data_IF_154783116208
#
_entry.id   IF_154783116208
#
_cell.length_a   1.000
_cell.length_b   1.000
_cell.length_c   1.000
_cell.angle_alpha   90.00
_cell.angle_beta   90.00
_cell.angle_gamma   90.00
#
_symmetry.space_group_name_H-M   'P 1'
#
loop_
_entity.id
_entity.type
_entity.pdbx_description
1 polymer ?
#
# COMPACT_ATOMS: atom_id res chain seq x y z
N UNK A 1 -0.72 -4.65 -16.32
CA UNK A 1 -1.62 -4.45 -15.37
C UNK A 1 -1.53 -4.30 -14.26
N UNK A 2 -1.93 -3.44 -13.61
CA UNK A 2 -1.91 -3.34 -12.14
C UNK A 2 -2.21 -4.42 -11.06
N UNK A 3 -1.62 -4.36 -10.80
CA UNK A 3 -1.75 -5.66 -9.50
C UNK A 3 -3.25 -5.65 -8.67
N UNK A 4 -3.93 -6.77 -8.71
CA UNK A 4 -5.29 -6.08 -8.23
C UNK A 4 -5.17 -5.84 -6.29
N UNK A 5 -5.71 -4.86 -5.93
CA UNK A 5 -5.18 -4.31 -4.52
C UNK A 5 -6.29 -5.23 -3.36
N UNK A 6 -6.36 -6.45 -3.27
CA UNK A 6 -7.08 -7.12 -2.13
C UNK A 6 -6.30 -7.79 -1.15
N UNK A 7 -6.89 -8.94 -0.18
CA UNK A 7 -6.19 -9.13 0.78
C UNK A 7 -5.01 -10.04 0.63
N UNK A 8 -5.39 -10.89 -0.60
CA UNK A 8 -4.36 -11.93 -1.14
C UNK A 8 -3.09 -10.97 -1.67
N UNK A 9 -2.98 -10.16 -1.71
CA UNK A 9 -1.33 -9.26 -2.49
C UNK A 9 -0.61 -9.49 -2.06
N UNK A 10 0.78 -10.04 -2.34
CA UNK A 10 1.96 -9.56 -1.58
C UNK A 10 2.10 -8.32 -1.50
N UNK A 11 2.64 -7.93 -0.11
CA UNK A 11 3.33 -6.67 0.71
C UNK A 11 4.36 -6.32 0.01
N UNK A 12 4.90 -7.24 -1.11
CA UNK A 12 6.08 -6.74 -1.64
C UNK A 12 5.71 -6.01 -3.20
N UNK A 13 4.75 -6.88 -3.72
CA UNK A 13 4.21 -5.89 -4.87
C UNK A 13 3.69 -4.86 -4.79
N UNK A 14 2.15 -5.37 -4.06
CA UNK A 14 2.03 -3.88 -3.44
C UNK A 14 2.39 -2.81 -3.31
N UNK A 15 3.87 -2.72 -2.96
CA UNK A 15 4.63 -1.62 -2.38
C UNK A 15 5.43 -1.08 -3.91
N UNK A 16 5.63 -2.06 -4.16
CA UNK A 16 6.72 -1.86 -5.78
C UNK A 16 5.84 -0.83 -6.46
N UNK A 17 4.30 -1.79 -6.74
CA UNK A 17 3.27 -1.09 -7.72
C UNK A 17 2.65 0.25 -7.32
N UNK A 18 2.89 0.28 -5.81
CA UNK A 18 1.94 1.32 -5.36
C UNK A 18 2.81 2.29 -4.25
N UNK A 19 3.73 2.42 -4.01
CA UNK A 19 4.53 3.13 -3.30
C UNK A 19 4.02 4.15 -2.03
N UNK A 20 2.72 4.62 -2.51
CA UNK A 20 1.67 5.37 -1.91
C UNK A 20 1.38 4.48 -0.20
N UNK A 21 1.23 3.22 -0.99
CA UNK A 21 0.70 2.45 0.14
C UNK A 21 1.44 1.90 1.02
N UNK A 22 2.98 2.28 0.95
CA UNK A 22 3.91 2.39 2.50
C UNK A 22 4.00 2.91 3.44
N UNK A 23 2.95 4.20 3.65
CA UNK A 23 2.74 5.13 4.15
C UNK A 23 1.42 5.07 5.26
N UNK A 24 0.48 4.16 4.38
CA UNK A 24 -0.55 3.84 5.19
C UNK A 24 0.04 2.84 6.08
N UNK A 25 0.46 1.65 5.11
CA UNK A 25 1.39 0.25 5.83
C UNK A 25 1.98 1.05 7.21
N UNK A 26 3.35 1.72 7.12
CA UNK A 26 3.77 2.38 8.11
C UNK A 26 2.64 2.56 9.40
N UNK A 27 1.53 3.76 9.18
CA UNK A 27 1.14 4.06 10.69
C UNK A 27 0.39 2.95 11.21
N UNK A 28 0.31 1.34 10.31
CA UNK A 28 -0.19 0.94 11.05
C UNK A 28 0.69 -0.43 11.35
N UNK A 29 1.87 0.06 11.53
CA UNK A 29 2.98 -0.99 12.10
C UNK A 29 3.72 -1.79 11.48
N UNK A 30 3.41 -2.08 10.25
CA UNK A 30 4.22 -2.34 9.31
C UNK A 30 5.49 -2.01 9.10
N UNK A 31 6.62 -1.69 10.16
CA UNK A 31 7.62 -1.20 10.00
C UNK A 31 8.65 -2.14 9.65
N UNK A 32 8.09 -3.66 9.60
CA UNK A 32 9.15 -4.49 9.25
C UNK A 32 8.92 -4.44 6.76
N UNK A 33 8.10 -3.77 6.47
CA UNK A 33 8.02 -3.80 5.52
C UNK A 33 9.27 -4.06 4.32
N UNK A 34 10.00 -3.59 5.06
CA UNK A 34 11.94 -3.57 3.87
C UNK A 34 12.28 -4.86 4.36
N UNK A 35 11.70 -5.36 5.21
CA UNK A 35 12.47 -6.90 5.40
C UNK A 35 12.59 -7.46 4.06
N UNK A 36 12.98 -8.58 3.87
CA UNK A 36 13.40 -9.69 2.84
C UNK A 36 12.18 -10.29 2.92
N UNK A 37 11.76 -10.67 3.83
CA UNK A 37 10.46 -11.68 4.38
C UNK A 37 9.46 -11.37 4.22
N UNK A 38 9.01 -10.00 4.18
CA UNK A 38 7.88 -9.53 3.95
C UNK A 38 7.03 -9.12 2.68
N UNK A 39 8.12 -9.08 1.57
CA UNK A 39 8.02 -9.02 0.77
C UNK A 39 7.40 -10.27 -0.13
N UNK A 40 7.06 -11.50 0.41
CA UNK A 40 6.65 -12.46 0.31
C UNK A 40 6.00 -13.28 0.92
N UNK A 41 4.93 -12.36 2.31
CA UNK A 41 4.29 -12.37 2.61
C UNK A 41 3.00 -11.55 2.14
N UNK A 42 1.71 -12.12 2.30
CA UNK A 42 0.37 -11.62 1.65
C UNK A 42 -0.39 -10.28 2.67
N UNK A 43 -0.95 -9.19 2.55
CA UNK A 43 -1.56 -8.76 3.55
C UNK A 43 -1.86 -8.75 4.63
N UNK A 44 -3.21 -10.10 4.41
CA UNK A 44 -3.72 -10.93 5.48
C UNK A 44 -2.65 -11.34 6.15
N UNK A 45 -1.45 -11.96 5.87
CA UNK A 45 -0.68 -12.89 6.59
C UNK A 45 -0.02 -11.85 7.42
N UNK A 46 0.48 -10.61 6.93
CA UNK A 46 1.25 -9.92 7.57
C UNK A 46 0.21 -8.99 8.72
N UNK A 47 -1.18 -8.99 8.33
CA UNK A 47 -1.58 -8.54 9.04
C UNK A 47 -1.67 -9.33 10.58
N UNK A 48 -2.52 -10.87 10.02
CA UNK A 48 -2.78 -11.84 10.93
C UNK A 48 -1.47 -12.16 12.52
N UNK A 49 -0.25 -11.73 11.28
CA UNK A 49 1.07 -12.11 11.98
C UNK A 49 1.30 -10.79 13.60
N UNK A 50 0.51 -9.84 13.63
CA UNK A 50 0.13 -8.67 14.28
C UNK A 50 -0.81 -8.58 14.88
N UNK A 51 -2.08 -10.04 15.07
CA UNK A 51 -2.81 -10.07 15.91
C UNK A 51 -4.26 -9.14 15.01
N UNK A 52 -3.99 -8.91 14.00
CA UNK A 52 -5.16 -7.73 13.14
C UNK A 52 -6.42 -8.51 12.95
N UNK A 53 -7.86 -8.30 13.50
CA UNK A 53 -9.13 -9.29 12.64
C UNK A 53 -9.31 -8.37 11.37
N UNK A 54 -10.40 -9.31 10.23
CA UNK A 54 -10.36 -8.72 9.14
C UNK A 54 -11.23 -7.41 9.20
N UNK A 55 -11.59 -6.73 10.44
CA UNK A 55 -12.10 -5.37 10.21
C UNK A 55 -11.13 -4.27 10.30
N UNK A 56 -9.75 -4.64 10.78
CA UNK A 56 -8.72 -3.67 10.74
C UNK A 56 -8.03 -3.97 8.70
N UNK A 57 -7.94 -5.14 9.06
CA UNK A 57 -7.50 -5.34 7.49
C UNK A 57 -8.52 -4.88 6.29
N UNK A 58 -9.52 -4.78 6.06
CA UNK A 58 -10.46 -4.18 5.69
C UNK A 58 -10.12 -2.63 5.35
N UNK A 59 -9.91 -2.00 6.60
CA UNK A 59 -9.81 -0.47 6.76
C UNK A 59 -8.28 -0.40 6.24
N UNK A 60 -6.81 -1.00 6.11
CA UNK A 60 -6.02 -0.75 5.99
C UNK A 60 -6.19 -1.10 4.18
N UNK A 61 -6.81 -1.52 3.87
CA UNK A 61 -7.30 -2.31 1.99
C UNK A 61 -7.80 -0.65 1.57
N UNK A 62 -8.70 -0.38 2.71
CA UNK A 62 -9.40 1.09 2.03
C UNK A 62 -8.30 2.19 2.41
N UNK A 63 -7.89 2.57 2.96
CA UNK A 63 -6.62 3.58 3.36
C UNK A 63 -5.72 3.40 2.17
N UNK A 64 -5.10 2.03 1.49
CA UNK A 64 -4.70 1.76 0.59
C UNK A 64 -5.14 2.23 -0.71
N UNK A 65 -6.10 1.47 -1.21
CA UNK A 65 -6.93 2.27 -2.46
C UNK A 65 -7.28 3.55 -2.80
N UNK A 66 -7.41 4.48 -1.22
CA UNK A 66 -7.63 5.51 -1.45
C UNK A 66 -6.51 6.64 -1.50
N UNK A 67 -5.87 6.22 -1.03
CA UNK A 67 -4.30 6.44 -0.89
C UNK A 67 -3.53 6.53 -2.88
N UNK A 68 -4.00 5.19 -3.28
CA UNK A 68 -3.65 5.11 -4.74
C UNK A 68 -4.44 5.83 -6.02
N UNK A 69 -6.04 6.24 -4.53
CA UNK A 69 -6.49 6.69 -6.10
C UNK A 69 -6.03 8.60 -5.86
N UNK A 70 -5.77 9.02 -4.70
CA UNK A 70 -5.47 10.75 -4.39
C UNK A 70 -4.17 10.50 -4.98
N UNK A 71 -2.90 9.49 -5.10
CA UNK A 71 -1.97 9.66 -5.69
C UNK A 71 -1.90 9.59 -7.40
N UNK A 72 -2.76 8.84 -7.91
CA UNK A 72 -3.62 9.08 -9.42
C UNK A 72 -3.69 10.23 -9.51
N UNK A 73 -4.43 10.99 -8.52
CA UNK A 73 -4.70 12.40 -9.03
C UNK A 73 -3.97 13.80 -8.14
N UNK A 74 -2.75 13.70 -7.71
CA UNK A 74 -1.69 14.13 -7.62
C UNK A 74 -0.67 14.02 -8.44
N UNK A 75 -0.21 13.00 -9.34
CA UNK A 75 1.03 12.70 -10.49
C UNK A 75 0.42 14.00 -11.86
N UNK A 76 -1.14 14.11 -11.86
CA UNK A 76 -1.86 14.94 -12.51
C UNK A 76 -1.62 16.37 -12.38
N UNK A 77 -0.92 16.79 -10.82
CA UNK A 77 -0.72 17.84 -10.37
C UNK A 77 0.66 18.24 -10.43
N UNK A 78 1.44 16.91 -10.24
CA UNK A 78 3.26 17.67 -10.38
C UNK A 78 3.60 18.01 -11.48
N UNK A 79 3.19 16.78 -12.97
CA UNK A 79 3.63 16.74 -14.17
C UNK A 79 3.50 18.45 -14.84
N UNK A 80 2.12 19.22 -13.72
CA UNK A 80 2.19 20.71 -14.51
C UNK A 80 2.55 21.80 -14.15
N UNK A 81 3.18 21.35 -12.95
CA UNK A 81 4.18 22.60 -12.04
C UNK A 81 5.65 22.19 -12.72
N UNK A 82 6.40 21.04 -13.17
CA UNK A 82 7.72 21.25 -13.50
C UNK A 82 7.54 21.69 -15.38
N UNK A 83 6.38 21.40 -16.50
CA UNK A 83 6.62 22.10 -17.18
C UNK A 83 6.65 23.89 -17.64
N UNK A 84 6.69 24.67 -16.19
CA UNK A 84 6.27 25.76 -16.00
C UNK A 84 7.17 26.85 -15.67
N UNK A 85 8.13 25.90 -15.27
CA UNK A 85 10.05 26.67 -15.09
C UNK A 85 10.66 26.55 -16.81
#
# INVERSE_FOLDING_TARGET
>A
MAPKIDRNVLIGELVMNYPQSVEVLFKHGFHCIGCGLSAYETLEQGCAAHGFDDSIIDQILQEIQEAVKAAAETEKKEVKKERKK
#
